data_IF_428004072897
#
_entry.id   IF_428004072897
#
_cell.length_a   1.000
_cell.length_b   1.000
_cell.length_c   1.000
_cell.angle_alpha   90.00
_cell.angle_beta   90.00
_cell.angle_gamma   90.00
#
_symmetry.space_group_name_H-M   'P 1'
#
loop_
_entity.id
_entity.type
_entity.pdbx_description
1 polymer ?
#
# COMPACT_ATOMS: atom_id res chain seq x y z
N UNK A 1 0.27 53.91 -82.72
CA UNK A 1 -1.08 53.59 -82.10
C UNK A 1 -1.48 52.63 -82.91
N UNK A 2 -1.95 51.74 -81.85
CA UNK A 2 -2.43 50.43 -82.14
C UNK A 2 -3.81 50.75 -83.22
N UNK A 3 -3.34 49.56 -84.05
CA UNK A 3 -4.21 49.41 -85.36
C UNK A 3 -5.89 48.85 -84.60
N UNK A 4 -6.67 49.33 -85.57
CA UNK A 4 -8.46 49.04 -84.95
C UNK A 4 -8.53 47.14 -84.67
N UNK A 5 -7.77 46.95 -85.47
CA UNK A 5 -7.58 45.07 -85.53
C UNK A 5 -6.99 45.19 -84.08
N UNK A 6 -5.99 44.92 -83.96
CA UNK A 6 -5.03 44.76 -82.27
C UNK A 6 -6.08 45.32 -81.46
N UNK A 7 -6.76 46.59 -81.81
CA UNK A 7 -7.57 47.01 -79.96
C UNK A 7 -9.02 45.36 -80.39
N UNK A 8 -9.28 45.37 -81.86
CA UNK A 8 -10.45 44.16 -81.52
C UNK A 8 -9.94 42.57 -80.75
N UNK A 9 -8.78 42.42 -81.30
CA UNK A 9 -8.06 41.65 -80.80
C UNK A 9 -8.03 41.34 -79.13
N UNK A 10 -7.64 42.63 -78.55
CA UNK A 10 -7.10 42.47 -77.59
C UNK A 10 -8.69 42.49 -76.30
N UNK A 11 -9.60 42.86 -77.23
CA UNK A 11 -10.82 43.33 -76.35
C UNK A 11 -11.42 41.32 -76.36
N UNK A 12 -11.15 40.95 -77.44
CA UNK A 12 -11.74 39.49 -77.57
C UNK A 12 -10.96 39.04 -76.54
N UNK A 13 -9.70 39.21 -76.16
CA UNK A 13 -9.03 38.56 -75.36
C UNK A 13 -9.14 38.10 -74.31
N UNK A 14 -9.63 39.97 -73.62
CA UNK A 14 -10.05 40.45 -71.94
C UNK A 14 -11.69 39.50 -71.78
N UNK A 15 -12.45 39.37 -73.24
CA UNK A 15 -13.76 38.71 -72.98
C UNK A 15 -13.52 37.38 -72.80
N UNK A 16 -12.30 36.46 -73.24
CA UNK A 16 -12.16 35.18 -72.88
C UNK A 16 -11.48 34.74 -71.80
N UNK A 17 -10.57 35.36 -71.01
CA UNK A 17 -10.29 35.93 -70.05
C UNK A 17 -11.70 36.21 -68.58
N UNK A 18 -12.62 36.76 -68.70
CA UNK A 18 -13.53 36.84 -67.87
C UNK A 18 -14.26 35.93 -67.81
N UNK A 19 -14.60 34.93 -68.82
CA UNK A 19 -15.35 33.79 -69.26
C UNK A 19 -14.71 32.56 -68.23
N UNK A 20 -13.72 32.39 -68.97
CA UNK A 20 -12.67 31.94 -67.98
C UNK A 20 -12.87 31.88 -66.51
N UNK A 21 -12.34 32.93 -65.83
CA UNK A 21 -12.37 33.50 -64.52
C UNK A 21 -14.01 33.06 -64.27
N UNK A 22 -14.82 33.26 -65.04
CA UNK A 22 -16.31 33.18 -64.63
C UNK A 22 -16.39 31.53 -64.25
N UNK A 23 -16.34 30.80 -65.00
CA UNK A 23 -15.96 29.31 -65.85
C UNK A 23 -15.51 28.69 -64.02
N UNK A 24 -14.41 29.31 -63.80
CA UNK A 24 -13.48 28.56 -62.68
C UNK A 24 -14.36 29.01 -61.29
N UNK A 25 -14.86 30.27 -61.15
CA UNK A 25 -15.49 30.51 -59.92
C UNK A 25 -16.52 29.73 -59.56
N UNK A 26 -17.14 29.18 -60.49
CA UNK A 26 -18.50 28.54 -60.32
C UNK A 26 -17.92 26.98 -60.24
N UNK A 27 -17.04 26.44 -60.99
CA UNK A 27 -16.51 25.42 -60.48
C UNK A 27 -15.49 25.07 -59.14
N UNK A 28 -15.78 25.59 -58.23
CA UNK A 28 -15.40 25.28 -56.74
C UNK A 28 -16.43 25.19 -55.67
N UNK A 29 -16.55 23.82 -55.37
CA UNK A 29 -17.65 24.19 -54.78
C UNK A 29 -17.91 24.86 -53.06
N UNK A 30 -18.74 25.45 -52.71
CA UNK A 30 -18.45 25.90 -51.61
C UNK A 30 -17.82 25.13 -49.86
N UNK A 31 -16.53 25.44 -50.07
CA UNK A 31 -15.77 24.41 -49.25
C UNK A 31 -16.55 24.80 -47.80
N UNK A 32 -16.90 23.67 -47.10
CA UNK A 32 -17.40 23.10 -46.29
C UNK A 32 -16.73 23.12 -45.05
N UNK A 33 -16.87 23.99 -43.80
CA UNK A 33 -16.49 24.18 -42.93
C UNK A 33 -15.48 23.31 -41.80
N UNK A 34 -16.07 22.18 -42.19
CA UNK A 34 -14.90 20.73 -42.03
C UNK A 34 -13.64 20.72 -42.65
N UNK A 35 -13.79 20.97 -44.22
CA UNK A 35 -12.66 20.89 -45.72
C UNK A 35 -11.86 21.93 -44.82
N UNK A 36 -12.42 23.36 -44.39
CA UNK A 36 -11.67 24.36 -43.79
C UNK A 36 -10.45 23.87 -42.42
N UNK A 37 -10.84 23.38 -41.71
CA UNK A 37 -10.50 22.54 -40.71
C UNK A 37 -9.68 21.43 -41.12
N UNK A 38 -9.98 20.77 -41.95
CA UNK A 38 -9.05 19.62 -42.50
C UNK A 38 -7.48 20.38 -43.40
N UNK A 39 -8.14 21.20 -44.09
CA UNK A 39 -6.91 21.75 -44.45
C UNK A 39 -6.01 22.57 -43.99
N UNK A 40 -6.89 22.96 -42.96
CA UNK A 40 -5.52 23.75 -41.37
C UNK A 40 -5.09 22.41 -41.41
N UNK A 41 -5.15 21.60 -41.02
CA UNK A 41 -4.71 20.08 -40.57
C UNK A 41 -3.56 19.65 -41.49
N UNK A 42 -4.00 20.28 -42.55
CA UNK A 42 -2.91 19.25 -43.56
C UNK A 42 -1.45 20.56 -43.67
N UNK A 43 -1.53 21.95 -43.26
CA UNK A 43 -0.39 22.72 -43.10
C UNK A 43 0.76 22.01 -42.56
N UNK A 44 1.84 22.38 -42.72
CA UNK A 44 3.21 21.93 -41.44
C UNK A 44 3.05 22.64 -40.52
N UNK A 45 1.87 23.41 -40.14
CA UNK A 45 1.87 24.13 -38.85
C UNK A 45 0.78 22.96 -38.12
N UNK A 46 -0.47 22.77 -39.17
CA UNK A 46 -1.08 21.46 -38.31
C UNK A 46 -1.12 20.69 -37.27
N UNK A 47 0.22 19.93 -38.90
CA UNK A 47 0.58 19.18 -38.48
C UNK A 47 1.63 18.76 -37.31
N UNK A 48 2.03 19.71 -37.05
CA UNK A 48 2.92 20.21 -35.76
C UNK A 48 2.03 20.12 -34.78
N UNK A 49 1.09 21.06 -34.75
CA UNK A 49 0.48 21.22 -33.40
C UNK A 49 -0.38 19.56 -33.31
N UNK A 50 -1.02 18.96 -34.10
CA UNK A 50 -1.33 17.39 -33.94
C UNK A 50 -0.68 16.96 -33.09
N UNK A 51 0.94 16.69 -33.44
CA UNK A 51 1.50 16.15 -32.79
C UNK A 51 2.38 16.17 -31.50
N UNK A 52 1.59 18.15 -31.29
CA UNK A 52 1.62 17.96 -29.77
C UNK A 52 0.75 17.23 -28.87
N UNK A 53 -0.68 17.54 -29.58
CA UNK A 53 -1.50 17.01 -28.81
C UNK A 53 -1.90 15.91 -28.27
N UNK A 54 -0.91 15.01 -29.76
CA UNK A 54 -1.10 13.39 -29.43
C UNK A 54 0.04 13.41 -28.63
N UNK A 55 0.93 13.82 -28.10
CA UNK A 55 1.68 13.71 -27.12
C UNK A 55 1.61 14.02 -25.73
N UNK A 56 0.30 15.45 -25.89
CA UNK A 56 0.28 15.16 -24.43
C UNK A 56 -0.93 14.80 -24.18
N UNK A 57 -1.56 14.28 -25.11
CA UNK A 57 -2.72 13.07 -23.94
C UNK A 57 -2.38 11.90 -24.44
N UNK A 58 -1.35 11.34 -24.73
CA UNK A 58 -0.84 10.49 -24.42
C UNK A 58 0.47 10.32 -23.15
N UNK A 59 1.21 10.87 -22.79
CA UNK A 59 1.24 11.32 -21.48
C UNK A 59 0.56 11.37 -20.49
N UNK A 60 -0.17 12.00 -20.65
CA UNK A 60 -1.72 12.49 -19.55
C UNK A 60 -2.23 10.67 -19.11
N UNK A 61 -2.61 9.96 -20.59
CA UNK A 61 -3.04 8.76 -20.23
C UNK A 61 -2.00 8.01 -19.42
N UNK A 62 -1.09 7.69 -20.10
CA UNK A 62 -0.07 7.52 -18.98
C UNK A 62 0.48 7.49 -17.48
N UNK A 63 0.23 8.71 -17.32
CA UNK A 63 0.27 9.37 -15.99
C UNK A 63 -0.93 9.03 -15.31
N UNK A 64 -1.87 9.00 -15.49
CA UNK A 64 -3.05 8.50 -15.34
C UNK A 64 -3.51 7.30 -14.63
N UNK A 65 -2.82 5.48 -15.85
CA UNK A 65 -2.24 4.58 -15.41
C UNK A 65 -1.70 4.49 -14.75
N UNK A 66 -0.84 5.12 -14.57
CA UNK A 66 0.34 4.31 -13.43
C UNK A 66 -0.08 5.25 -12.78
N UNK A 67 -0.28 6.03 -11.90
CA UNK A 67 -1.34 6.59 -10.90
C UNK A 67 -2.32 5.81 -10.27
N UNK A 68 -3.17 4.96 -11.11
CA UNK A 68 -3.87 3.86 -10.33
C UNK A 68 -3.43 2.86 -10.63
N UNK A 69 -2.29 2.36 -11.02
CA UNK A 69 -1.63 1.16 -10.82
C UNK A 69 -0.94 1.00 -9.27
N UNK A 70 0.10 1.98 -8.96
CA UNK A 70 0.22 2.72 -7.41
C UNK A 70 -0.13 2.77 -6.66
N UNK A 71 -1.82 3.43 -6.85
CA UNK A 71 -2.43 3.62 -5.75
C UNK A 71 -3.34 2.33 -5.19
N UNK A 72 -3.33 1.37 -6.28
CA UNK A 72 -3.59 0.09 -5.74
C UNK A 72 -2.26 -0.94 -5.26
N UNK A 73 -1.35 -0.50 -5.24
CA UNK A 73 -0.20 -1.38 -4.56
C UNK A 73 -0.12 -0.60 -2.89
N UNK A 74 0.19 0.75 -2.77
CA UNK A 74 -0.46 1.41 -1.61
C UNK A 74 -1.23 0.44 -0.90
N UNK A 75 -2.60 0.82 -1.48
CA UNK A 75 -3.41 0.24 -0.54
C UNK A 75 -2.99 -1.28 0.04
N UNK A 76 -2.42 -2.09 -0.96
CA UNK A 76 -2.07 -3.31 -0.38
C UNK A 76 -1.61 -3.40 0.45
N UNK A 77 -0.15 -2.40 0.59
CA UNK A 77 1.34 -2.34 1.49
C UNK A 77 0.33 -1.78 2.52
N UNK A 78 -0.88 -1.22 2.89
CA UNK A 78 -1.32 -0.41 4.21
C UNK A 78 -2.26 -1.68 4.34
N UNK A 79 -3.02 -2.13 3.57
CA UNK A 79 -3.51 -3.70 4.40
C UNK A 79 -3.03 -4.26 4.99
N UNK A 80 -1.76 -4.30 4.29
CA UNK A 80 -0.74 -5.87 5.30
C UNK A 80 -0.52 -4.96 6.43
N UNK A 81 -0.24 -3.89 6.38
CA UNK A 81 0.70 -3.09 7.66
C UNK A 81 -0.61 -3.22 8.79
N UNK A 82 -1.67 -2.77 8.01
CA UNK A 82 -2.96 -2.75 9.14
C UNK A 82 -3.13 -4.37 9.94
N UNK A 83 -3.43 -5.94 9.35
CA UNK A 83 -3.05 -6.54 9.49
C UNK A 83 -2.20 -7.18 10.28
N UNK A 84 -1.24 -6.72 10.42
CA UNK A 84 0.22 -7.15 11.24
C UNK A 84 0.24 -6.29 12.25
N UNK A 85 0.07 -5.12 12.40
CA UNK A 85 -0.50 -4.07 13.75
C UNK A 85 -1.63 -4.95 14.64
N UNK A 86 -2.70 -5.51 13.83
CA UNK A 86 -3.80 -6.28 14.68
C UNK A 86 -3.62 -7.62 14.82
N UNK A 87 -2.69 -7.99 14.20
CA UNK A 87 -2.26 -9.31 14.63
C UNK A 87 -1.24 -9.54 16.19
N UNK A 88 -0.40 -8.32 15.92
CA UNK A 88 0.18 -8.18 17.31
C UNK A 88 -0.72 -7.71 18.48
N UNK A 89 -1.57 -7.28 18.20
CA UNK A 89 -2.60 -6.31 19.09
C UNK A 89 -3.49 -7.87 19.96
N UNK A 90 -3.92 -8.55 18.84
CA UNK A 90 -4.76 -10.01 19.16
C UNK A 90 -3.64 -10.90 20.19
N UNK A 91 -1.72 -11.05 19.61
CA UNK A 91 -1.29 -11.69 20.20
C UNK A 91 -1.26 -11.23 21.78
N UNK A 92 -1.07 -9.92 22.00
CA UNK A 92 -0.92 -9.19 23.45
C UNK A 92 -1.96 -9.59 24.20
N UNK A 93 -3.03 -9.45 23.38
CA UNK A 93 -4.61 -9.66 24.19
C UNK A 93 -4.40 -11.31 24.61
N UNK A 94 -3.82 -11.80 24.33
CA UNK A 94 -4.10 -14.16 24.34
C UNK A 94 -3.71 -14.25 26.12
N UNK A 95 -2.68 -13.48 26.42
CA UNK A 95 -2.29 -13.79 28.06
C UNK A 95 -3.72 -13.46 28.76
N UNK A 96 -4.71 -12.51 28.43
CA UNK A 96 -5.50 -11.73 29.19
C UNK A 96 -6.81 -12.71 28.81
N UNK A 97 -6.86 -13.22 27.85
CA UNK A 97 -7.99 -14.85 27.57
C UNK A 97 -7.72 -15.94 27.84
N UNK A 98 -6.29 -16.04 28.41
CA UNK A 98 -5.89 -17.38 28.74
C UNK A 98 -5.82 -16.94 30.21
N UNK A 99 -5.86 -16.12 31.46
CA UNK A 99 -6.31 -15.82 32.50
C UNK A 99 -7.62 -16.48 32.81
N UNK A 100 -8.08 -17.07 33.69
CA UNK A 100 -9.24 -17.97 34.33
C UNK A 100 -9.54 -16.96 35.16
N UNK A 101 -10.57 -16.34 35.55
CA UNK A 101 -10.90 -15.44 36.51
C UNK A 101 -12.24 -14.47 36.06
N UNK A 102 -12.91 -13.60 36.75
CA UNK A 102 -13.65 -12.47 36.97
C UNK A 102 -12.41 -11.33 36.56
N UNK A 103 -11.90 -11.10 36.00
CA UNK A 103 -10.65 -10.20 35.16
C UNK A 103 -11.38 -9.33 34.45
N UNK A 104 -12.16 -8.22 34.66
CA UNK A 104 -12.37 -7.03 33.90
C UNK A 104 -11.38 -6.92 32.44
N UNK A 105 -10.06 -7.25 32.43
CA UNK A 105 -9.04 -7.47 31.53
C UNK A 105 -9.80 -8.36 30.56
N UNK A 106 -10.01 -9.34 30.90
CA UNK A 106 -11.02 -10.63 30.12
C UNK A 106 -11.87 -10.00 29.17
N UNK A 107 -12.70 -9.54 29.72
CA UNK A 107 -13.55 -8.95 28.49
C UNK A 107 -13.53 -7.57 27.92
N UNK A 108 -12.05 -6.84 28.29
CA UNK A 108 -11.91 -5.89 27.51
C UNK A 108 -11.27 -6.38 26.25
N UNK A 109 -10.42 -7.75 26.77
CA UNK A 109 -9.59 -8.52 25.27
C UNK A 109 -10.37 -9.38 24.46
N UNK A 110 -11.30 -9.85 25.04
CA UNK A 110 -12.86 -10.48 24.14
C UNK A 110 -13.58 -9.15 23.28
N UNK A 111 -13.48 -8.24 24.01
CA UNK A 111 -14.53 -7.11 23.04
C UNK A 111 -13.54 -6.73 21.89
N UNK A 112 -12.14 -6.35 22.59
CA UNK A 112 -10.92 -5.42 21.38
C UNK A 112 -10.77 -6.79 19.99
N UNK A 113 -11.02 -8.10 20.71
CA UNK A 113 -11.13 -9.15 19.41
C UNK A 113 -11.95 -9.39 18.68
N UNK A 114 -13.18 -8.96 18.86
CA UNK A 114 -14.90 -8.89 18.74
C UNK A 114 -14.84 -7.88 17.55
N UNK A 115 -13.89 -6.58 18.00
CA UNK A 115 -14.23 -5.16 17.42
C UNK A 115 -13.54 -5.87 15.93
N UNK A 116 -12.23 -6.33 15.89
CA UNK A 116 -11.10 -6.42 15.34
C UNK A 116 -11.60 -7.50 14.34
N UNK A 117 -12.02 -8.30 14.77
CA UNK A 117 -12.93 -9.41 13.49
C UNK A 117 -13.68 -8.80 12.73
N UNK A 118 -14.74 -7.79 13.47
CA UNK A 118 -15.85 -6.94 12.53
C UNK A 118 -15.33 -6.04 11.44
N UNK A 119 -13.98 -5.77 11.53
CA UNK A 119 -13.54 -4.69 11.02
C UNK A 119 -12.75 -5.20 9.32
N UNK A 120 -12.65 -6.84 9.90
CA UNK A 120 -11.91 -7.64 8.56
C UNK A 120 -10.21 -7.17 8.92
N UNK A 121 -10.05 -6.87 10.06
CA UNK A 121 -8.90 -6.77 10.25
C UNK A 121 -7.61 -8.01 10.89
N UNK A 122 -8.64 -8.96 10.95
CA UNK A 122 -8.37 -9.71 11.26
C UNK A 122 -8.12 -11.19 9.93
N UNK A 123 -7.05 -12.27 10.08
CA UNK A 123 -7.12 -13.00 9.35
C UNK A 123 -8.24 -13.98 8.92
N UNK A 124 -9.01 -14.15 8.03
CA UNK A 124 -9.96 -15.49 8.04
C UNK A 124 -9.71 -16.60 8.47
N UNK A 125 -8.34 -16.94 8.58
CA UNK A 125 -8.14 -18.53 9.31
C UNK A 125 -8.03 -18.36 10.83
N UNK A 126 -7.38 -16.82 10.83
CA UNK A 126 -7.36 -16.73 12.28
C UNK A 126 -8.92 -16.47 12.73
N UNK A 127 -9.26 -15.84 12.22
CA UNK A 127 -10.93 -15.76 12.92
C UNK A 127 -11.77 -16.97 12.90
N UNK A 128 -11.64 -17.83 12.19
CA UNK A 128 -12.37 -19.00 12.51
C UNK A 128 -11.72 -20.21 13.16
N UNK A 129 -10.02 -19.94 13.72
CA UNK A 129 -9.45 -20.54 14.76
C UNK A 129 -9.93 -20.00 16.29
N UNK A 130 -10.27 -18.60 16.12
CA UNK A 130 -11.05 -18.12 17.17
C UNK A 130 -12.47 -18.12 17.44
N UNK A 131 -13.30 -18.52 16.36
CA UNK A 131 -14.71 -19.06 16.54
C UNK A 131 -15.08 -20.19 16.77
N UNK A 132 -13.86 -20.99 16.45
CA UNK A 132 -13.30 -22.44 16.97
C UNK A 132 -13.56 -22.47 18.53
N UNK A 133 -12.65 -21.81 18.74
CA UNK A 133 -12.10 -21.62 20.60
C UNK A 133 -13.31 -21.09 21.64
N UNK A 134 -13.58 -20.12 20.83
CA UNK A 134 -15.06 -19.76 21.40
C UNK A 134 -15.83 -20.28 21.77
N UNK A 135 -16.50 -21.10 20.02
CA UNK A 135 -17.66 -22.20 21.01
C UNK A 135 -17.48 -23.00 21.87
N UNK A 136 -16.11 -23.84 21.54
CA UNK A 136 -15.62 -24.59 22.01
C UNK A 136 -15.54 -24.35 23.97
N UNK A 137 -15.18 -22.65 23.84
CA UNK A 137 -15.56 -22.64 25.59
C UNK A 137 -16.97 -22.89 26.00
N UNK A 138 -17.88 -22.13 25.09
CA UNK A 138 -19.12 -22.01 25.31
C UNK A 138 -20.09 -23.64 25.46
N UNK A 139 -19.72 -24.45 24.53
CA UNK A 139 -20.13 -25.68 24.49
C UNK A 139 -19.85 -26.56 25.87
N UNK A 140 -18.44 -26.14 26.28
CA UNK A 140 -17.61 -27.09 27.46
C UNK A 140 -18.57 -26.47 29.04
N UNK A 141 -18.99 -25.70 28.53
CA UNK A 141 -19.21 -24.42 29.90
C UNK A 141 -20.72 -24.67 29.74
N UNK A 142 -21.70 -24.74 28.73
CA UNK A 142 -22.94 -25.49 28.39
C UNK A 142 -23.11 -26.96 29.07
N UNK A 143 -22.70 -27.73 29.37
CA UNK A 143 -22.52 -29.16 29.68
C UNK A 143 -23.31 -28.94 31.18
N UNK A 144 -23.69 -30.64 31.30
CA UNK A 144 -24.42 -31.02 32.29
C UNK A 144 -23.20 -30.81 33.49
N UNK A 145 -21.85 -31.39 32.65
CA UNK A 145 -20.36 -31.81 33.80
C UNK A 145 -19.63 -30.62 33.99
N UNK A 146 -19.81 -29.13 33.67
CA UNK A 146 -19.38 -28.49 33.61
C UNK A 146 -19.24 -27.83 35.15
N UNK A 147 -17.76 -27.30 35.34
CA UNK A 147 -17.39 -26.86 36.36
C UNK A 147 -18.03 -25.37 36.38
N UNK A 148 -17.93 -24.79 38.17
CA UNK A 148 -18.61 -23.96 38.14
C UNK A 148 -17.86 -22.46 36.97
N UNK A 149 -16.24 -22.62 36.80
CA UNK A 149 -15.69 -21.47 36.38
C UNK A 149 -15.92 -21.71 34.92
N UNK A 150 -16.10 -23.23 34.17
CA UNK A 150 -16.52 -23.34 32.76
C UNK A 150 -17.69 -22.55 32.63
N UNK A 151 -18.80 -22.85 33.34
CA UNK A 151 -20.15 -21.70 33.05
C UNK A 151 -19.74 -20.50 33.29
N UNK A 152 -19.48 -20.08 33.99
CA UNK A 152 -18.82 -18.43 34.24
C UNK A 152 -18.43 -18.18 32.66
N UNK A 153 -17.27 -18.72 32.62
CA UNK A 153 -16.26 -18.60 31.35
C UNK A 153 -16.87 -18.64 29.70
N UNK A 154 -18.04 -19.97 29.66
CA UNK A 154 -19.08 -19.37 29.09
C UNK A 154 -20.25 -18.60 28.75
N UNK A 155 -20.80 -17.92 30.31
CA UNK A 155 -21.76 -17.22 30.40
C UNK A 155 -20.62 -15.79 29.59
N UNK A 156 -19.76 -15.43 30.33
CA UNK A 156 -18.79 -14.30 29.62
C UNK A 156 -18.57 -14.26 28.38
N UNK A 157 -18.11 -15.24 27.40
CA UNK A 157 -18.23 -15.58 25.83
C UNK A 157 -19.84 -15.28 25.30
N UNK A 158 -20.93 -16.08 25.81
CA UNK A 158 -22.01 -15.33 24.96
C UNK A 158 -22.60 -14.05 25.20
N UNK A 159 -22.21 -13.16 26.80
CA UNK A 159 -22.69 -12.01 26.74
C UNK A 159 -21.97 -10.89 25.94
N UNK A 160 -20.09 -11.63 25.81
CA UNK A 160 -19.40 -10.90 24.99
C UNK A 160 -20.02 -10.93 23.32
N UNK A 161 -20.23 -11.82 22.91
CA UNK A 161 -20.83 -12.33 21.64
C UNK A 161 -21.81 -11.30 21.20
N UNK A 162 -23.17 -11.45 22.40
CA UNK A 162 -24.19 -11.00 22.01
C UNK A 162 -24.25 -9.24 22.51
N UNK A 163 -23.42 -8.66 23.04
CA UNK A 163 -22.76 -7.37 23.06
C UNK A 163 -22.81 -6.65 21.87
N UNK A 164 -21.39 -7.49 21.12
CA UNK A 164 -20.57 -7.25 19.79
C UNK A 164 -21.76 -7.26 18.78
N UNK A 165 -22.37 -8.26 18.85
CA UNK A 165 -23.36 -8.67 17.45
C UNK A 165 -24.81 -7.02 17.89
N UNK A 166 -25.09 -6.82 19.09
CA UNK A 166 -25.86 -5.63 19.29
C UNK A 166 -25.15 -4.01 18.89
N UNK A 167 -24.08 -3.94 19.33
CA UNK A 167 -23.11 -3.02 18.70
C UNK A 167 -23.14 -2.80 17.58
N UNK A 168 -22.67 -3.77 16.94
CA UNK A 168 -22.79 -3.98 15.23
C UNK A 168 -24.03 -3.91 14.43
N UNK A 169 -25.31 -4.00 15.09
CA UNK A 169 -26.94 -3.78 14.85
C UNK A 169 -26.85 -2.03 14.52
N UNK A 170 -26.21 -1.64 15.83
CA UNK A 170 -26.30 -0.05 15.75
C UNK A 170 -25.49 0.32 15.24
N UNK A 171 -24.23 0.56 14.65
CA UNK A 171 -23.30 0.86 13.96
C UNK A 171 -23.75 0.84 12.51
N UNK A 172 -24.60 -0.22 11.93
CA UNK A 172 -25.12 -0.61 11.07
C UNK A 172 -26.59 0.05 10.19
N UNK A 173 -27.50 0.37 11.60
CA UNK A 173 -28.85 1.11 11.47
C UNK A 173 -29.03 2.50 11.11
N UNK A 174 -27.61 2.95 11.39
CA UNK A 174 -27.29 4.72 11.43
C UNK A 174 -28.03 5.69 12.50
N UNK A 175 -28.84 4.66 13.22
CA UNK A 175 -29.17 5.56 14.78
C UNK A 175 -28.20 5.69 15.63
N UNK A 176 -27.64 7.33 15.56
CA UNK A 176 -27.30 7.61 16.66
C UNK A 176 -27.69 7.40 18.49
N UNK A 177 -26.77 6.97 18.90
CA UNK A 177 -27.00 6.21 20.16
C UNK A 177 -27.23 7.23 21.05
N UNK A 178 -28.82 7.40 21.07
CA UNK A 178 -29.63 8.29 22.35
C UNK A 178 -29.77 7.66 23.73
N UNK A 179 -29.45 5.89 23.45
CA UNK A 179 -29.74 5.48 24.72
C UNK A 179 -28.32 5.79 25.19
N UNK A 180 -28.65 5.85 26.80
CA UNK A 180 -27.11 6.40 27.97
C UNK A 180 -26.87 4.84 28.00
N UNK A 181 -25.92 4.39 27.50
CA UNK A 181 -24.94 3.92 28.56
C UNK A 181 -24.74 3.77 30.11
N UNK A 182 -25.63 3.24 30.82
CA UNK A 182 -25.65 3.15 32.31
C UNK A 182 -23.69 2.56 32.54
N UNK A 183 -22.97 3.60 32.00
CA UNK A 183 -21.48 3.39 32.31
C UNK A 183 -21.04 3.97 33.67
N UNK A 184 -21.56 3.48 34.86
CA UNK A 184 -20.88 4.06 35.89
C UNK A 184 -19.25 4.54 35.70
N UNK A 185 -19.48 5.26 36.19
CA UNK A 185 -17.47 6.47 35.27
C UNK A 185 -16.57 5.65 36.20
N UNK A 186 -15.74 5.16 35.13
CA UNK A 186 -14.73 4.52 35.36
C UNK A 186 -13.89 5.80 36.28
N UNK A 187 -13.34 5.59 37.52
CA UNK A 187 -13.13 6.60 38.22
C UNK A 187 -11.82 7.22 37.44
N UNK A 188 -11.50 8.27 37.91
CA UNK A 188 -10.14 8.56 37.25
C UNK A 188 -8.54 7.93 37.82
N UNK A 189 -8.99 7.17 39.07
CA UNK A 189 -8.19 6.62 39.45
C UNK A 189 -7.62 5.24 38.83
N UNK A 190 -8.36 4.90 37.94
CA UNK A 190 -8.49 3.95 36.96
C UNK A 190 -7.35 3.81 35.86
N UNK A 191 -7.91 5.62 35.62
CA UNK A 191 -6.91 5.23 34.14
C UNK A 191 -5.52 5.94 34.07
N UNK A 192 -4.66 5.64 35.04
CA UNK A 192 -3.37 6.10 35.59
C UNK A 192 -2.78 4.03 35.59
N UNK A 193 -3.37 3.27 35.59
CA UNK A 193 -2.07 2.36 35.11
C UNK A 193 -1.02 2.73 34.05
N UNK A 194 -0.28 3.37 34.88
CA UNK A 194 1.19 3.70 34.20
C UNK A 194 1.96 2.64 33.74
N UNK A 195 1.81 2.03 32.29
CA UNK A 195 2.48 1.49 31.67
C UNK A 195 3.56 1.48 32.23
N UNK A 196 4.11 0.29 32.45
CA UNK A 196 5.58 -0.34 32.89
C UNK A 196 6.31 0.18 32.16
N UNK A 197 6.89 1.29 32.85
CA UNK A 197 8.67 1.46 32.27
C UNK A 197 9.41 0.57 31.43
N UNK A 198 9.45 -0.39 32.14
CA UNK A 198 10.11 -1.86 31.99
C UNK A 198 9.58 -2.06 30.48
N UNK A 199 8.53 -2.19 29.50
CA UNK A 199 7.86 -1.96 28.27
C UNK A 199 8.71 -1.26 26.97
N UNK A 200 8.47 0.24 27.77
CA UNK A 200 9.27 1.22 27.31
C UNK A 200 10.84 1.36 26.75
N UNK A 201 11.34 0.38 27.83
CA UNK A 201 12.87 0.03 27.46
C UNK A 201 13.20 -1.11 26.84
N UNK A 202 12.62 -1.70 26.29
CA UNK A 202 13.27 -3.04 25.52
C UNK A 202 13.98 -2.84 24.03
N UNK A 203 14.55 -2.54 23.72
CA UNK A 203 15.08 -2.45 22.28
C UNK A 203 14.26 -3.47 21.53
N UNK A 204 14.28 -2.51 19.92
CA UNK A 204 13.33 -3.19 18.81
C UNK A 204 14.03 -3.94 18.28
N UNK A 205 13.92 -5.24 18.25
CA UNK A 205 14.73 -5.95 17.79
C UNK A 205 14.89 -5.99 16.07
N UNK A 206 16.43 -6.45 15.71
CA UNK A 206 17.07 -5.69 14.75
C UNK A 206 16.07 -6.31 13.21
N UNK A 207 15.89 -6.02 12.68
CA UNK A 207 15.16 -6.34 11.04
C UNK A 207 16.27 -5.55 10.17
N UNK A 208 16.38 -6.79 9.06
CA UNK A 208 17.34 -6.83 7.97
C UNK A 208 16.62 -7.45 6.93
N UNK A 209 16.21 -6.11 5.70
CA UNK A 209 15.68 -6.55 4.18
C UNK A 209 16.81 -6.72 3.40
N UNK A 210 16.38 -7.85 2.12
CA UNK A 210 17.48 -8.55 1.90
C UNK A 210 17.39 -8.63 0.74
N UNK A 211 17.90 -7.73 -0.22
CA UNK A 211 17.69 -6.98 -1.68
C UNK A 211 19.29 -7.64 -2.89
N UNK A 212 18.50 -8.70 -3.55
CA UNK A 212 19.46 -9.08 -4.81
C UNK A 212 19.17 -8.69 -5.94
N UNK A 213 19.89 -8.79 -6.59
CA UNK A 213 20.12 -8.03 -8.20
C UNK A 213 19.02 -9.04 -9.07
N UNK A 214 19.94 -10.29 -8.63
CA UNK A 214 19.18 -11.43 -9.90
C UNK A 214 18.87 -12.46 -9.02
N UNK A 215 17.81 -13.00 -9.60
CA UNK A 215 17.03 -14.56 -9.40
C UNK A 215 18.53 -15.73 -8.69
N UNK A 216 19.61 -15.85 -9.27
CA UNK A 216 20.60 -16.69 -9.13
C UNK A 216 21.45 -16.26 -8.00
N UNK A 217 21.22 -14.92 -7.28
CA UNK A 217 21.85 -15.00 -5.99
C UNK A 217 20.61 -15.53 -4.82
N UNK A 218 19.25 -15.87 -5.11
CA UNK A 218 17.99 -16.01 -4.20
C UNK A 218 19.03 -17.21 -2.98
N UNK A 219 19.21 -18.13 -3.40
CA UNK A 219 19.66 -19.21 -2.78
C UNK A 219 20.83 -19.24 -1.59
N UNK A 220 21.74 -17.74 -1.84
CA UNK A 220 22.68 -17.28 -1.05
C UNK A 220 21.66 -16.38 -0.04
N UNK A 221 21.03 -15.62 -0.81
CA UNK A 221 19.79 -14.80 0.36
C UNK A 221 19.43 -15.65 1.57
N UNK A 222 18.46 -16.69 0.89
CA UNK A 222 17.76 -17.58 1.67
C UNK A 222 18.58 -18.24 2.69
N UNK A 223 20.12 -18.56 2.65
CA UNK A 223 21.22 -19.02 3.65
C UNK A 223 21.49 -18.24 4.61
N UNK A 224 21.49 -16.70 4.37
CA UNK A 224 21.84 -15.28 5.07
C UNK A 224 20.80 -15.56 6.02
N UNK A 225 19.28 -15.21 5.28
CA UNK A 225 18.29 -14.76 5.60
C UNK A 225 17.96 -15.69 7.15
N UNK A 226 18.47 -17.16 7.06
CA UNK A 226 18.57 -18.27 8.15
C UNK A 226 19.65 -18.34 9.37
N UNK A 227 20.79 -17.64 8.47
CA UNK A 227 21.73 -17.06 9.69
C UNK A 227 21.05 -15.97 10.40
N UNK A 228 20.72 -15.18 9.42
CA UNK A 228 19.88 -13.91 10.75
C UNK A 228 18.60 -14.39 11.67
N UNK A 229 17.74 -15.24 11.29
CA UNK A 229 16.79 -15.57 11.58
C UNK A 229 17.42 -16.82 13.17
N UNK A 230 18.27 -17.47 12.97
CA UNK A 230 19.25 -18.00 14.52
C UNK A 230 19.75 -17.14 14.89
N UNK A 231 20.25 -16.07 14.52
CA UNK A 231 20.61 -14.65 15.79
C UNK A 231 19.84 -13.49 15.95
N UNK A 232 18.16 -14.02 16.20
CA UNK A 232 17.09 -12.99 16.88
C UNK A 232 17.09 -12.45 15.97
N UNK A 233 17.49 -12.14 14.43
CA UNK A 233 17.60 -10.74 13.45
C UNK A 233 16.13 -11.36 12.95
N UNK A 234 15.49 -10.25 12.60
CA UNK A 234 14.00 -10.66 11.82
C UNK A 234 14.58 -10.03 10.40
N UNK A 235 14.38 -11.18 9.65
CA UNK A 235 14.61 -10.80 7.97
C UNK A 235 13.40 -11.68 6.93
N UNK A 236 12.87 -10.40 6.91
CA UNK A 236 11.41 -11.30 6.27
C UNK A 236 11.12 -11.49 4.83
N UNK A 237 11.56 -10.80 3.89
CA UNK A 237 11.45 -11.07 2.83
C UNK A 237 12.98 -10.77 1.56
N UNK A 238 13.08 -11.48 0.44
CA UNK A 238 14.12 -11.23 0.17
C UNK A 238 13.37 -10.67 -1.65
N UNK A 239 14.16 -9.46 -1.68
CA UNK A 239 13.71 -8.62 -2.78
C UNK A 239 14.38 -8.45 -4.14
N UNK A 240 13.93 -8.62 -5.42
CA UNK A 240 14.65 -8.46 -6.60
C UNK A 240 14.62 -7.04 -6.87
N UNK A 241 15.71 -6.35 -6.62
CA UNK A 241 15.58 -4.96 -7.48
C UNK A 241 16.41 -4.62 -8.71
N UNK A 242 17.21 -5.37 -9.60
CA UNK A 242 18.08 -5.64 -10.79
C UNK A 242 18.60 -4.62 -10.53
N UNK A 243 18.61 -4.12 -11.78
CA UNK A 243 19.91 -2.87 -12.37
C UNK A 243 20.13 -2.00 -10.87
N UNK A 244 19.46 -1.59 -10.02
CA UNK A 244 19.45 -0.73 -8.85
C UNK A 244 20.44 -1.30 -8.09
N UNK A 245 20.24 -2.59 -7.94
CA UNK A 245 21.93 -3.11 -6.90
C UNK A 245 23.33 -2.45 -7.46
N UNK A 246 23.64 -1.92 -6.08
CA UNK A 246 25.09 -2.04 -6.02
C UNK A 246 26.16 -2.07 -7.02
N UNK A 247 27.18 -1.58 -7.42
CA UNK A 247 28.26 -2.73 -8.32
C UNK A 247 29.17 -3.60 -6.78
N UNK A 248 29.09 -3.26 -5.86
CA UNK A 248 29.55 -4.13 -5.12
C UNK A 248 28.56 -4.53 -3.42
N UNK A 249 28.38 -5.41 -2.86
CA UNK A 249 27.84 -5.50 -1.73
C UNK A 249 27.84 -4.94 -0.52
N UNK A 250 26.58 -4.40 0.00
CA UNK A 250 26.72 -3.52 1.14
C UNK A 250 25.63 -4.02 2.56
N UNK A 251 26.24 -3.38 3.50
CA UNK A 251 25.04 -3.00 4.57
C UNK A 251 24.63 -1.31 4.61
N UNK A 252 23.00 -1.12 4.85
CA UNK A 252 22.69 -0.20 4.83
C UNK A 252 21.86 0.14 6.08
N UNK A 253 23.03 1.17 6.83
CA UNK A 253 21.40 1.63 8.24
C UNK A 253 21.15 3.16 7.94
N UNK A 254 19.76 3.75 8.85
CA UNK A 254 19.53 4.57 8.54
C UNK A 254 19.92 5.59 9.84
N UNK A 255 20.15 4.76 11.42
CA UNK A 255 20.33 6.15 12.20
C UNK A 255 21.22 5.74 12.40
N UNK A 256 21.85 6.57 13.33
CA UNK A 256 23.17 6.62 13.98
C UNK A 256 23.74 5.34 14.96
N UNK A 257 22.54 5.29 15.96
CA UNK A 257 22.45 4.37 17.02
C UNK A 257 22.57 3.05 16.07
N UNK A 258 22.09 2.69 15.07
CA UNK A 258 22.53 1.64 14.31
C UNK A 258 23.70 1.05 13.80
N UNK A 259 24.90 2.09 13.81
CA UNK A 259 25.57 1.84 13.14
C UNK A 259 26.34 0.15 13.76
N UNK A 260 26.56 0.38 15.26
CA UNK A 260 27.49 -0.84 15.78
C UNK A 260 26.34 -1.69 15.53
N UNK A 261 25.42 -1.98 15.14
CA UNK A 261 24.76 -3.41 15.07
C UNK A 261 24.88 -3.46 13.39
N UNK A 262 24.77 -2.71 12.57
CA UNK A 262 25.25 -2.61 11.13
C UNK A 262 26.45 -3.67 10.70
N UNK A 263 27.72 -2.88 11.67
CA UNK A 263 28.93 -3.60 11.73
C UNK A 263 28.62 -4.96 12.12
N UNK A 264 27.95 -5.60 12.91
CA UNK A 264 27.66 -6.98 13.23
C UNK A 264 27.58 -7.65 12.38
N UNK A 265 26.26 -6.86 11.30
CA UNK A 265 25.53 -7.48 10.01
C UNK A 265 26.53 -7.56 9.14
N UNK A 266 27.59 -7.03 8.79
CA UNK A 266 28.36 -6.93 7.68
C UNK A 266 29.47 -8.44 8.11
N UNK A 267 29.97 -8.07 9.50
CA UNK A 267 30.52 -9.66 9.78
C UNK A 267 29.91 -10.75 9.41
N UNK A 268 28.39 -11.04 9.81
CA UNK A 268 28.11 -11.94 9.78
C UNK A 268 27.59 -12.39 8.05
N UNK A 269 27.91 -11.27 7.21
CA UNK A 269 27.76 -11.82 5.93
C UNK A 269 29.05 -11.63 5.22
N UNK A 270 29.74 -11.46 6.06
CA UNK A 270 31.30 -11.93 5.83
C UNK A 270 31.91 -13.11 6.13
N UNK A 271 31.17 -13.89 7.04
CA UNK A 271 31.28 -15.23 7.68
C UNK A 271 30.58 -16.24 6.72
N UNK A 272 29.79 -15.27 6.22
CA UNK A 272 28.79 -16.04 4.84
C UNK A 272 29.07 -16.48 3.82
N UNK A 273 30.47 -15.81 3.47
CA UNK A 273 31.20 -15.63 2.12
C UNK A 273 30.73 -14.54 1.41
N UNK A 274 29.66 -13.73 1.73
CA UNK A 274 29.99 -12.48 0.42
C UNK A 274 30.87 -11.46 1.00
N UNK A 275 31.53 -11.08 -0.34
CA UNK A 275 32.48 -9.71 0.08
C UNK A 275 31.80 -8.61 -0.10
N UNK A 276 31.35 -8.00 1.11
CA UNK A 276 30.69 -6.54 0.85
C UNK A 276 31.47 -5.48 1.58
N UNK A 277 31.46 -4.63 1.87
CA UNK A 277 32.12 -3.27 1.86
C UNK A 277 32.00 -3.14 3.18
N UNK A 278 33.59 -2.69 3.42
CA UNK A 278 34.16 -2.64 5.14
C UNK A 278 33.60 -1.57 6.20
N UNK A 279 33.27 -0.50 4.93
CA UNK A 279 32.08 -0.07 6.47
C UNK A 279 30.65 0.06 5.57
N UNK A 280 29.56 -0.42 6.85
CA UNK A 280 27.96 -0.11 6.36
C UNK A 280 28.01 1.33 6.00
N UNK A 281 27.09 1.76 4.74
CA UNK A 281 26.30 3.05 4.46
C UNK A 281 25.32 3.49 4.70
N UNK A 282 25.85 5.10 4.94
CA UNK A 282 24.23 5.42 5.87
C UNK A 282 23.91 6.33 4.69
N UNK A 283 22.62 6.14 3.79
CA UNK A 283 21.99 6.94 2.79
C UNK A 283 21.19 8.20 4.14
N UNK A 284 21.23 9.26 3.05
CA UNK A 284 20.45 10.50 3.56
C UNK A 284 18.95 10.01 4.07
N UNK A 285 18.57 8.70 3.95
CA UNK A 285 17.14 8.73 4.41
C UNK A 285 16.96 8.11 6.57
N UNK A 286 15.72 8.33 6.48
CA UNK A 286 15.63 8.34 7.82
C UNK A 286 14.45 6.98 8.11
N UNK A 287 14.73 5.66 8.65
CA UNK A 287 14.08 4.53 9.08
C UNK A 287 13.96 4.33 10.41
N UNK A 288 12.67 3.34 10.80
CA UNK A 288 13.06 3.10 12.34
C UNK A 288 14.03 2.70 12.70
N UNK A 289 14.59 2.96 14.42
CA UNK A 289 15.51 1.80 14.78
C UNK A 289 15.82 0.85 15.09
N UNK A 290 16.95 -0.15 14.35
CA UNK A 290 17.16 -1.22 14.27
C UNK A 290 16.82 -2.03 12.68
N UNK A 291 16.31 -1.26 12.10
CA UNK A 291 16.22 -1.17 10.89
C UNK A 291 17.44 -0.59 9.46
N UNK A 292 17.70 -2.18 8.83
CA UNK A 292 18.82 -2.24 8.10
C UNK A 292 18.70 -2.94 6.74
N UNK A 293 19.34 -2.58 5.73
CA UNK A 293 19.37 -3.28 4.39
C UNK A 293 21.06 -4.05 4.12
N UNK A 294 20.36 -5.43 3.57
CA UNK A 294 21.51 -6.05 2.97
C UNK A 294 21.76 -5.99 1.34
N UNK A 295 22.65 -5.31 0.57
CA UNK A 295 22.31 -5.40 -0.94
C UNK A 295 23.53 -5.95 -1.73
N UNK A 296 22.77 -7.32 -2.16
CA UNK A 296 24.08 -7.61 -3.62
C UNK A 296 24.39 -6.46 -4.02
N UNK A 297 25.41 -7.07 -4.76
CA UNK A 297 25.79 -6.78 -6.05
C UNK A 297 25.18 -7.12 -7.44
N UNK A 298 24.98 -5.88 -8.59
CA UNK A 298 24.25 -6.29 -9.62
C UNK A 298 25.13 -7.09 -10.03
#
# INVERSE_FOLDING_TARGET
MLSDEEKARIRAEEEFRRVIQQQLAKQDPPQTTWQQVFSLLNTNVGGWFLSTVLVGTAGFVATAVHNKWTASERQATEIRQRSHQEAEMVTRLLPWLAKTGDAPEQLIAISIIGHLKNRGGIDPIFSTSLDFILNQIAVKGAGPTASPEERKAAETVVASVDALSRAQTTLQSGNTLDTPLDTKPLTSSQREQKLPADLITKPLPTRVYIHIANEGQRKKAEEIQSKFRNKGIIAPNIIMIGEKSPTQPEVRFFNKEDKETADQINKLVREAGISVSDSPKRPSLSARLGHLELWFQK
#
